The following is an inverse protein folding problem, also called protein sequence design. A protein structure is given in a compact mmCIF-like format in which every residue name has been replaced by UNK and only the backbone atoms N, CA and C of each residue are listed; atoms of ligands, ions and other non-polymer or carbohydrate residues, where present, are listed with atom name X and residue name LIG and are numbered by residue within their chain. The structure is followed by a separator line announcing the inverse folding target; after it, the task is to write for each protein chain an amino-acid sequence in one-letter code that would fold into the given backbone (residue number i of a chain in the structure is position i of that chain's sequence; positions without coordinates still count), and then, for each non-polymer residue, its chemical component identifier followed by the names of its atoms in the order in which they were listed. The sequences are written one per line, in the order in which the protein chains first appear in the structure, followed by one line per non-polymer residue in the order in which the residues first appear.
data_IF_692401057249
#
_entry.id   IF_692401057249
#
_cell.length_a   1.000
_cell.length_b   1.000
_cell.length_c   1.000
_cell.angle_alpha   90.00
_cell.angle_beta   90.00
_cell.angle_gamma   90.00
#
_symmetry.space_group_name_H-M   'P 1'
#
loop_
_entity.id
_entity.type
_entity.pdbx_description
1 polymer ?
#
# COMPACT_ATOMS: atom_id res chain seq x y z
N UNK A 1 12.68 -7.84 7.32
CA UNK A 1 11.90 -7.23 5.74
C UNK A 1 12.36 -5.73 6.83
N UNK A 2 12.86 -4.89 5.66
CA UNK A 2 13.18 -3.64 5.92
C UNK A 2 11.71 -2.79 5.63
N UNK A 3 12.04 -1.73 6.27
CA UNK A 3 10.58 -1.21 7.41
C UNK A 3 10.31 -0.69 5.83
N UNK A 4 10.87 0.07 5.44
CA UNK A 4 10.65 1.08 3.58
C UNK A 4 10.21 0.18 2.55
N UNK A 5 10.29 -1.38 2.57
CA UNK A 5 9.93 -2.67 1.98
C UNK A 5 8.42 -2.76 2.30
N UNK A 6 8.38 -2.98 3.94
CA UNK A 6 6.93 -2.78 4.51
C UNK A 6 6.05 -1.89 4.37
N UNK A 7 6.58 -1.21 3.99
CA UNK A 7 5.25 0.45 3.63
C UNK A 7 5.11 0.00 1.80
N UNK A 8 5.88 0.07 1.10
CA UNK A 8 5.54 -0.34 -0.57
C UNK A 8 4.47 -1.29 -0.64
N UNK A 9 4.83 -2.75 0.27
CA UNK A 9 4.36 -3.95 -0.10
C UNK A 9 2.75 -3.74 0.74
N UNK A 10 2.59 -3.39 1.87
CA UNK A 10 1.78 -3.37 2.93
C UNK A 10 0.97 -1.88 3.34
N UNK A 11 1.22 -1.05 2.44
CA UNK A 11 0.64 0.64 2.93
C UNK A 11 0.61 1.08 1.53
N UNK A 12 0.16 0.17 0.56
CA UNK A 12 0.21 1.49 -0.82
C UNK A 12 -0.65 2.40 -0.72
N UNK A 13 -1.70 2.98 0.01
CA UNK A 13 -2.50 4.56 0.53
C UNK A 13 -1.00 5.44 0.86
N UNK A 14 -0.14 5.25 1.41
CA UNK A 14 0.88 6.25 1.79
C UNK A 14 1.57 6.74 0.94
N UNK A 15 1.52 6.04 -0.15
CA UNK A 15 2.57 6.58 -1.20
C UNK A 15 1.32 6.90 -2.60
N UNK A 16 0.37 6.15 -2.71
CA UNK A 16 -0.15 6.30 -3.87
C UNK A 16 -0.84 8.01 -3.88
N UNK A 17 -0.88 8.18 -5.49
CA UNK A 17 -1.41 9.59 -5.58
C UNK A 17 -2.80 9.40 -5.29
N UNK A 18 -3.33 10.59 -4.49
CA UNK A 18 -5.18 10.90 -3.89
C UNK A 18 -5.74 10.70 -5.79
N UNK A 19 -5.54 11.45 -6.80
CA UNK A 19 -6.48 11.05 -7.44
C UNK A 19 -6.53 9.88 -8.26
N UNK A 20 -5.53 8.61 -8.39
CA UNK A 20 -5.28 7.36 -8.53
C UNK A 20 -6.30 6.93 -8.03
N UNK A 21 -6.93 7.25 -6.91
CA UNK A 21 -7.98 6.19 -6.26
C UNK A 21 -9.04 7.05 -5.86
N UNK A 22 -9.11 8.33 -6.20
CA UNK A 22 -10.47 8.90 -6.40
C UNK A 22 -10.43 9.63 -4.95
N UNK A 23 -9.65 9.54 -3.95
CA UNK A 23 -9.79 9.77 -2.42
C UNK A 23 -9.72 11.30 -2.06
N UNK A 24 -10.87 11.90 -1.80
CA UNK A 24 -10.89 13.45 -1.74
C UNK A 24 -9.66 14.13 -0.52
N UNK A 25 -8.35 13.30 -1.12
CA UNK A 25 -7.37 13.72 0.39
C UNK A 25 -7.48 13.64 1.85
N UNK A 26 -8.89 13.12 1.83
CA UNK A 26 -9.02 12.59 3.43
C UNK A 26 -8.14 11.84 4.07
N UNK A 27 -7.39 11.60 5.26
CA UNK A 27 -6.59 10.81 5.72
C UNK A 27 -7.64 9.76 6.33
N UNK A 28 -7.27 8.52 6.04
CA UNK A 28 -7.42 7.29 6.50
C UNK A 28 -6.77 6.87 7.78
N UNK A 29 -7.64 7.35 9.01
CA UNK A 29 -6.33 7.33 10.11
C UNK A 29 -6.94 5.80 10.91
N UNK A 30 -8.14 5.32 10.91
CA UNK A 30 -8.58 4.40 11.47
C UNK A 30 -7.27 3.40 11.29
N UNK A 31 -6.92 2.02 11.70
CA UNK A 31 -6.01 1.31 11.36
C UNK A 31 -6.82 0.21 10.58
N UNK A 32 -7.92 -0.20 10.53
CA UNK A 32 -8.84 -1.28 10.48
C UNK A 32 -8.93 -0.87 8.70
N UNK A 33 -9.79 0.21 8.80
CA UNK A 33 -10.14 1.02 7.04
C UNK A 33 -9.54 1.06 6.78
N UNK A 34 -7.66 1.61 7.40
CA UNK A 34 -6.79 1.55 6.19
C UNK A 34 -6.43 0.43 5.83
N UNK A 35 -6.37 -0.78 6.44
CA UNK A 35 -5.62 -2.19 6.18
C UNK A 35 -7.44 -2.46 4.62
N UNK A 36 -8.12 -2.52 4.85
CA UNK A 36 -9.54 -2.63 3.86
C UNK A 36 -8.81 -2.20 2.84
N UNK A 37 -8.92 -0.48 3.28
CA UNK A 37 -8.38 0.11 1.46
C UNK A 37 -7.06 -0.30 0.88
N UNK A 38 -6.05 -0.25 1.71
CA UNK A 38 -4.97 -1.39 0.99
C UNK A 38 -5.13 -2.79 0.50
N UNK A 39 -5.80 -3.34 0.90
CA UNK A 39 -6.27 -4.59 0.36
C UNK A 39 -7.19 -3.74 -1.17
N UNK A 40 -7.96 -3.18 -0.78
CA UNK A 40 -8.47 -2.45 -2.31
C UNK A 40 -7.95 -2.19 -3.10
N UNK A 41 -6.99 -1.36 -2.59
CA UNK A 41 -5.64 -0.97 -3.67
C UNK A 41 -4.78 -2.09 -4.35
N UNK A 42 -4.76 -2.83 -3.82
CA UNK A 42 -3.98 -4.32 -4.18
C UNK A 42 -4.54 -4.76 -5.07
N UNK A 43 -5.80 -5.35 -5.04
CA UNK A 43 -6.94 -6.14 -6.04
C UNK A 43 -6.95 -5.21 -6.97
N UNK A 44 -7.67 -4.60 -6.73
CA UNK A 44 -8.12 -3.28 -7.79
C UNK A 44 -7.03 -3.01 -9.01
N UNK A 45 -5.93 -2.76 -8.99
CA UNK A 45 -4.52 -2.83 -9.70
C UNK A 45 -3.75 -3.62 -9.84
N UNK A 46 -4.43 -5.02 -9.69
CA UNK A 46 -3.56 -6.74 -9.83
C UNK A 46 -2.01 -6.68 -9.37
N UNK A 47 -1.77 -5.86 -7.88
CA UNK A 47 -0.66 -5.69 -7.62
C UNK A 47 0.41 -6.61 -7.20
N UNK A 48 1.18 -7.42 -7.76
CA UNK A 48 2.28 -8.50 -7.01
C UNK A 48 3.18 -8.23 -6.25
N UNK A 49 3.50 -9.04 -5.81
CA UNK A 49 4.64 -9.43 -4.67
C UNK A 49 6.07 -10.49 -4.61
N UNK A 50 5.54 -10.80 -6.21
CA UNK A 50 5.88 -12.19 -6.33
C UNK A 50 7.71 -11.74 -6.81
N UNK A 51 7.83 -10.77 -6.98
CA UNK A 51 9.47 -10.01 -7.50
C UNK A 51 9.97 -9.38 -6.33
N UNK A 52 9.47 -9.08 -4.90
CA UNK A 52 10.60 -8.59 -3.95
C UNK A 52 11.15 -9.44 -3.51
N UNK A 53 12.44 -9.81 -3.55
CA UNK A 53 13.22 -10.57 -3.05
C UNK A 53 13.28 -9.74 -1.89
N UNK A 54 12.73 -10.27 -0.40
CA UNK A 54 12.20 -9.96 0.94
C UNK A 54 13.53 -10.29 1.89
N UNK A 55 14.40 -10.70 1.04
CA UNK A 55 15.71 -11.29 1.86
C UNK A 55 16.89 -10.53 1.20
N UNK A 56 16.19 -9.59 -0.35
CA UNK A 56 17.39 -7.94 -0.16
C UNK A 56 17.30 -7.03 0.78
N UNK A 57 18.60 -6.53 1.12
CA UNK A 57 19.06 -5.64 1.75
C UNK A 57 19.00 -4.41 1.50
N UNK A 58 18.54 -4.29 -0.04
CA UNK A 58 17.89 -2.54 0.00
C UNK A 58 17.46 -1.98 0.87
#
# INVERSE_FOLDING_TARGET
MNLALRKIIYDPISYIHPQRVSLNNTPINNPVLRSITNEMIVLQYNLSVEYFNLNSSL
#
